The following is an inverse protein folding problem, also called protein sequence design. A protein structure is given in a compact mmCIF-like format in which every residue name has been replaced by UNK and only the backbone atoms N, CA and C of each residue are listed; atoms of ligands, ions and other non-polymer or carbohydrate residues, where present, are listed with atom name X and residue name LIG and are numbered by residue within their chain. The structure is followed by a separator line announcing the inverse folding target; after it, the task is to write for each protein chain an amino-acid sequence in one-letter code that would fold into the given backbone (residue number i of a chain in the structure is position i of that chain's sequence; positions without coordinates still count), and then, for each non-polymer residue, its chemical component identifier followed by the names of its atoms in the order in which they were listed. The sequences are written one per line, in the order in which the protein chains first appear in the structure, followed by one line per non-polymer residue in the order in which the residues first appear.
data_IF_171936962065
#
_entry.id   IF_171936962065
#
_cell.length_a   1.000
_cell.length_b   1.000
_cell.length_c   1.000
_cell.angle_alpha   90.00
_cell.angle_beta   90.00
_cell.angle_gamma   90.00
#
_symmetry.space_group_name_H-M   'P 1'
#
loop_
_entity.id
_entity.type
_entity.pdbx_description
1 polymer ?
#
# COMPACT_ATOMS: atom_id res chain seq x y z
N UNK A 1 6.78 -34.28 48.17
CA UNK A 1 7.79 -33.51 47.97
C UNK A 1 9.06 -32.90 47.14
N UNK A 2 9.19 -33.49 45.68
CA UNK A 2 9.98 -33.06 45.19
C UNK A 2 9.33 -31.78 43.72
N UNK A 3 8.30 -32.02 43.52
CA UNK A 3 6.99 -31.44 42.78
C UNK A 3 7.40 -29.44 43.09
N UNK A 4 6.98 -29.07 44.61
CA UNK A 4 7.09 -27.85 44.96
C UNK A 4 8.70 -27.13 44.91
N UNK A 5 9.55 -27.94 44.80
CA UNK A 5 11.05 -27.05 44.70
C UNK A 5 11.13 -26.66 43.16
N UNK A 6 10.79 -27.30 41.85
CA UNK A 6 10.70 -26.98 41.17
C UNK A 6 9.89 -25.76 40.23
N UNK A 7 8.89 -25.29 40.75
CA UNK A 7 7.82 -24.22 40.41
C UNK A 7 8.88 -23.03 41.65
N UNK A 8 9.24 -23.16 42.42
CA UNK A 8 10.10 -21.83 42.90
C UNK A 8 11.32 -21.29 42.24
N UNK A 9 11.93 -22.65 41.29
CA UNK A 9 13.11 -22.61 40.71
C UNK A 9 12.99 -21.55 39.12
N UNK A 10 12.12 -21.92 38.44
CA UNK A 10 11.54 -21.21 37.40
C UNK A 10 10.72 -19.79 37.55
N UNK A 11 9.70 -19.47 38.90
CA UNK A 11 9.64 -18.51 38.95
C UNK A 11 10.79 -17.29 39.31
N UNK A 12 11.49 -17.84 40.02
CA UNK A 12 13.24 -17.13 40.71
C UNK A 12 13.98 -17.01 39.36
N UNK A 13 14.18 -17.42 38.26
CA UNK A 13 14.45 -17.39 36.58
C UNK A 13 13.65 -16.42 36.07
N UNK A 14 12.37 -16.01 36.21
CA UNK A 14 11.75 -15.45 35.33
C UNK A 14 11.56 -14.14 36.15
N UNK A 15 11.55 -13.61 37.24
CA UNK A 15 11.64 -12.90 38.16
C UNK A 15 13.32 -11.73 38.14
N UNK A 16 14.41 -13.04 38.04
CA UNK A 16 15.32 -12.08 37.38
C UNK A 16 15.73 -11.72 36.15
N UNK A 17 15.28 -12.51 34.88
CA UNK A 17 14.64 -11.88 34.01
C UNK A 17 14.24 -10.73 33.64
N UNK A 18 12.93 -10.69 34.21
CA UNK A 18 12.30 -9.16 33.77
C UNK A 18 13.18 -8.00 34.76
N UNK A 19 13.71 -8.20 35.92
CA UNK A 19 14.44 -7.52 36.76
C UNK A 19 15.73 -7.02 35.95
N UNK A 20 16.65 -7.81 35.30
CA UNK A 20 17.52 -7.64 34.69
C UNK A 20 17.06 -6.61 33.30
N UNK A 21 15.84 -7.09 32.57
CA UNK A 21 15.53 -6.11 31.62
C UNK A 21 15.68 -4.70 31.81
N UNK A 22 14.41 -4.00 33.10
CA UNK A 22 14.48 -3.50 33.94
C UNK A 22 15.35 -2.71 34.24
N UNK A 23 16.34 -3.30 34.82
CA UNK A 23 17.71 -2.40 34.93
C UNK A 23 18.53 -1.90 34.02
N UNK A 24 18.51 -3.06 32.80
CA UNK A 24 18.56 -2.59 31.51
C UNK A 24 17.96 -0.93 30.90
N UNK A 25 17.30 -1.04 30.98
CA UNK A 25 16.26 -0.17 30.71
C UNK A 25 16.36 0.88 31.43
N UNK A 26 16.53 0.97 32.53
CA UNK A 26 17.35 2.28 33.93
C UNK A 26 18.37 2.54 33.61
N UNK A 27 19.39 2.03 33.50
CA UNK A 27 20.63 2.16 33.14
C UNK A 27 20.90 2.63 31.82
N UNK A 28 20.49 2.63 30.80
CA UNK A 28 20.34 3.44 29.81
C UNK A 28 19.84 4.57 29.57
N UNK A 29 18.80 4.80 30.15
CA UNK A 29 18.43 6.45 30.40
C UNK A 29 18.86 6.87 31.73
N UNK A 30 20.40 6.95 31.82
CA UNK A 30 20.78 7.83 32.77
C UNK A 30 22.44 7.74 32.40
N UNK A 31 22.42 7.91 31.17
CA UNK A 31 23.87 8.22 30.26
C UNK A 31 23.19 9.30 29.51
N UNK A 32 23.67 10.90 29.81
CA UNK A 32 24.14 11.70 28.84
C UNK A 32 24.60 11.60 28.04
N UNK A 33 23.93 11.00 26.76
CA UNK A 33 24.30 10.97 25.32
C UNK A 33 25.41 11.94 24.78
N UNK A 34 26.70 11.54 24.70
CA UNK A 34 27.77 12.24 23.98
C UNK A 34 28.75 11.37 23.07
N UNK A 35 28.10 11.42 21.78
CA UNK A 35 29.00 10.74 20.82
C UNK A 35 28.84 11.56 19.54
N UNK A 36 29.58 12.14 19.18
CA UNK A 36 29.41 12.65 17.41
C UNK A 36 29.53 11.72 16.67
N UNK A 37 28.75 12.02 15.66
CA UNK A 37 28.70 11.32 14.32
C UNK A 37 30.33 11.22 13.83
N UNK A 38 30.95 10.50 13.55
CA UNK A 38 31.95 10.46 12.34
C UNK A 38 31.41 9.68 10.74
N UNK A 39 31.92 10.85 10.41
CA UNK A 39 31.46 10.10 8.96
C UNK A 39 32.18 8.78 8.16
N UNK A 40 31.67 8.00 7.99
CA UNK A 40 31.82 6.66 6.70
C UNK A 40 31.00 6.21 5.81
N UNK A 41 31.38 6.26 4.59
CA UNK A 41 30.26 5.45 3.18
C UNK A 41 30.02 4.33 3.72
N UNK A 42 28.71 3.87 3.16
CA UNK A 42 28.20 2.97 3.36
C UNK A 42 28.56 1.53 2.47
N UNK A 43 29.03 0.48 3.37
CA UNK A 43 29.58 -1.22 2.80
C UNK A 43 28.67 -1.28 3.04
N UNK A 44 28.19 -2.51 2.32
CA UNK A 44 26.67 -3.45 2.32
C UNK A 44 27.35 -4.92 3.37
N UNK A 45 26.05 -4.83 4.37
CA UNK A 45 26.20 -5.90 5.10
C UNK A 45 25.53 -6.78 4.56
N UNK A 46 26.27 -8.27 4.53
CA UNK A 46 25.31 -9.37 4.43
C UNK A 46 23.94 -9.83 5.17
N UNK A 47 23.21 -10.51 4.52
CA UNK A 47 21.81 -11.73 5.69
C UNK A 47 22.50 -12.00 7.11
N UNK A 48 21.23 -11.47 8.24
CA UNK A 48 21.19 -11.99 8.80
C UNK A 48 20.42 -12.11 9.78
N UNK A 49 19.23 -12.96 10.42
CA UNK A 49 18.30 -13.03 11.02
C UNK A 49 16.77 -12.38 10.93
N UNK A 50 16.10 -12.77 10.96
CA UNK A 50 14.66 -12.73 10.38
C UNK A 50 13.52 -11.57 11.71
N UNK A 51 13.18 -10.62 11.64
CA UNK A 51 12.24 -9.94 12.16
C UNK A 51 11.22 -10.81 13.49
N UNK A 52 10.53 -10.53 14.85
CA UNK A 52 9.74 -11.31 15.33
C UNK A 52 8.48 -11.30 14.72
N UNK A 53 7.76 -12.28 14.67
CA UNK A 53 6.51 -12.99 13.55
C UNK A 53 5.31 -11.63 14.83
N UNK A 54 4.40 -11.33 14.16
CA UNK A 54 3.30 -10.36 14.46
C UNK A 54 2.45 -11.55 15.52
N UNK A 55 1.75 -10.94 16.12
CA UNK A 55 0.41 -11.33 17.29
C UNK A 55 -0.55 -11.83 16.33
N UNK A 56 -1.29 -13.11 16.14
CA UNK A 56 -2.40 -13.39 15.61
C UNK A 56 -3.36 -12.73 15.64
N UNK A 57 -3.98 -12.51 14.79
CA UNK A 57 -5.39 -11.82 14.11
C UNK A 57 -6.60 -13.24 14.29
N UNK A 58 -7.70 -12.43 15.71
CA UNK A 58 -8.81 -13.48 15.47
C UNK A 58 -9.75 -13.54 14.17
N UNK A 59 -9.46 -14.55 13.29
CA UNK A 59 -10.21 -15.06 12.81
C UNK A 59 -11.73 -14.89 13.06
N UNK A 60 -12.70 -14.55 12.62
CA UNK A 60 -13.74 -14.58 12.44
C UNK A 60 -14.16 -14.12 11.24
N UNK A 61 -14.25 -14.94 9.80
CA UNK A 61 -14.39 -15.16 8.59
C UNK A 61 -14.55 -16.37 8.26
N UNK A 62 -15.92 -17.23 8.46
CA UNK A 62 -15.82 -18.46 7.81
C UNK A 62 -15.87 -18.70 6.32
N UNK A 63 -14.55 -19.31 5.84
CA UNK A 63 -14.88 -19.89 4.53
C UNK A 63 -14.89 -21.47 4.38
N UNK A 64 -16.07 -21.66 4.27
CA UNK A 64 -16.83 -23.21 3.98
C UNK A 64 -17.07 -23.31 3.18
N UNK A 65 -16.60 -24.02 2.74
CA UNK A 65 -16.24 -24.84 1.27
C UNK A 65 -16.98 -25.70 0.52
N UNK A 66 -17.37 -25.46 -0.82
CA UNK A 66 -18.33 -26.50 -1.45
C UNK A 66 -17.63 -27.12 -1.69
N UNK A 67 -17.73 -28.79 -1.94
CA UNK A 67 -17.35 -29.85 -2.56
C UNK A 67 -17.84 -29.79 -3.75
N UNK A 68 -16.85 -30.13 -5.21
CA UNK A 68 -17.98 -31.17 -6.15
C UNK A 68 -16.90 -31.51 -6.72
N UNK A 69 -17.05 -33.19 -6.69
CA UNK A 69 -16.79 -33.95 -7.60
C UNK A 69 -16.52 -34.00 -8.84
N UNK A 70 -15.19 -34.53 -9.71
CA UNK A 70 -15.37 -34.75 -10.95
C UNK A 70 -14.88 -36.23 -10.83
N UNK A 71 -15.43 -36.82 -11.93
CA UNK A 71 -14.81 -38.35 -12.71
C UNK A 71 -14.27 -37.98 -14.40
N UNK A 72 -12.93 -38.02 -14.73
CA UNK A 72 -12.09 -38.57 -15.27
C UNK A 72 -12.83 -39.07 -16.93
N UNK A 73 -12.52 -38.37 -17.74
CA UNK A 73 -11.38 -39.56 -18.82
C UNK A 73 -10.53 -39.03 -19.73
N UNK A 74 -9.56 -39.31 -19.69
CA UNK A 74 -8.24 -39.00 -20.55
C UNK A 74 -8.01 -39.64 -22.27
N UNK A 75 -7.39 -40.12 -22.66
CA UNK A 75 -6.98 -38.76 -24.13
C UNK A 75 -7.01 -39.49 -25.72
N UNK A 76 -6.64 -38.76 -26.30
CA UNK A 76 -5.72 -40.31 -27.73
C UNK A 76 -5.42 -38.47 -28.48
N UNK A 77 -4.32 -39.04 -29.11
CA UNK A 77 -3.46 -38.89 -29.68
C UNK A 77 -3.00 -38.65 -31.28
N UNK A 78 -2.48 -38.06 -31.77
CA UNK A 78 -1.96 -38.35 -33.37
C UNK A 78 -2.04 -37.11 -34.00
N UNK A 79 -0.80 -36.05 -34.45
CA UNK A 79 0.32 -36.58 -35.25
C UNK A 79 0.09 -35.62 -36.76
N UNK A 80 1.50 -35.23 -37.04
CA UNK A 80 1.54 -34.82 -38.45
C UNK A 80 1.55 -33.70 -39.81
N UNK A 81 2.56 -32.99 -39.54
CA UNK A 81 2.25 -32.12 -40.69
C UNK A 81 2.79 -33.02 -42.07
N UNK A 82 2.53 -31.81 -43.62
CA UNK A 82 3.53 -31.47 -43.86
C UNK A 82 3.90 -29.90 -44.73
N UNK A 83 4.61 -29.17 -44.95
CA UNK A 83 4.87 -28.64 -45.87
C UNK A 83 5.16 -28.93 -47.27
N UNK A 84 5.36 -27.97 -48.46
CA UNK A 84 6.39 -28.06 -49.23
C UNK A 84 6.41 -26.11 -49.58
N UNK A 85 7.59 -26.24 -49.82
CA UNK A 85 8.28 -24.66 -49.67
C UNK A 85 8.77 -24.01 -51.39
N UNK A 86 9.46 -23.10 -52.01
CA UNK A 86 9.90 -22.60 -52.84
C UNK A 86 9.75 -21.98 -53.91
N UNK A 87 9.90 -21.37 -55.21
CA UNK A 87 10.90 -20.09 -54.74
C UNK A 87 10.75 -18.88 -55.76
N UNK A 88 11.06 -18.01 -55.76
CA UNK A 88 11.04 -16.68 -56.57
C UNK A 88 12.36 -16.83 -57.95
N UNK A 89 12.12 -15.57 -58.49
CA UNK A 89 13.21 -14.88 -58.36
C UNK A 89 12.93 -13.01 -59.11
N UNK A 90 13.75 -12.28 -58.85
CA UNK A 90 14.74 -11.05 -59.39
C UNK A 90 13.31 -9.80 -59.89
N UNK A 91 14.50 -8.68 -59.55
CA UNK A 91 14.54 -7.06 -59.54
C UNK A 91 15.14 -6.87 -60.52
N UNK A 92 14.82 -5.53 -60.74
CA UNK A 92 15.88 -4.56 -60.84
C UNK A 92 15.49 -2.93 -60.46
N UNK A 93 16.84 -2.32 -59.82
CA UNK A 93 17.08 -0.79 -58.91
C UNK A 93 16.03 -0.10 -59.53
N UNK A 94 15.74 1.00 -59.08
CA UNK A 94 15.97 2.65 -59.35
C UNK A 94 15.59 3.59 -58.34
N UNK A 95 16.31 4.29 -57.90
CA UNK A 95 16.42 5.29 -56.84
C UNK A 95 17.28 6.72 -57.29
N UNK A 96 17.11 7.91 -56.98
CA UNK A 96 15.93 8.50 -56.43
C UNK A 96 15.51 10.10 -56.88
N UNK A 97 14.18 10.59 -56.61
CA UNK A 97 14.00 12.07 -56.94
C UNK A 97 13.25 12.28 -55.09
N UNK A 98 14.11 13.43 -54.69
CA UNK A 98 13.35 14.23 -53.73
C UNK A 98 12.06 14.91 -54.33
N UNK A 99 11.22 14.94 -53.09
CA UNK A 99 10.01 16.09 -52.87
C UNK A 99 9.94 16.16 -51.53
N UNK A 100 10.40 17.06 -51.09
CA UNK A 100 10.02 18.08 -50.28
C UNK A 100 8.54 17.87 -49.42
N UNK A 101 8.50 17.69 -48.39
CA UNK A 101 7.22 17.73 -47.98
C UNK A 101 7.48 18.73 -46.65
N UNK A 102 7.02 19.62 -46.76
CA UNK A 102 6.35 20.49 -45.21
C UNK A 102 5.91 20.32 -44.32
N UNK A 103 7.03 19.89 -43.21
CA UNK A 103 5.68 19.42 -42.05
C UNK A 103 5.07 20.65 -41.73
N UNK A 104 3.77 20.18 -41.06
CA UNK A 104 2.80 21.47 -40.48
C UNK A 104 3.65 21.51 -38.84
N UNK A 105 3.91 22.67 -38.63
CA UNK A 105 4.68 22.43 -37.14
C UNK A 105 3.34 22.33 -35.79
N UNK A 106 3.83 21.38 -35.30
CA UNK A 106 2.95 20.98 -33.86
C UNK A 106 2.65 22.25 -33.04
N UNK A 107 1.36 22.70 -32.58
CA UNK A 107 1.30 23.29 -31.79
C UNK A 107 2.17 23.47 -30.40
N UNK A 108 2.57 24.50 -30.38
CA UNK A 108 2.99 24.55 -28.72
C UNK A 108 1.70 24.35 -27.77
N UNK A 109 1.96 23.31 -26.69
CA UNK A 109 1.30 23.14 -25.30
C UNK A 109 1.94 24.47 -24.36
N UNK A 110 0.91 25.93 -24.88
CA UNK A 110 0.96 26.51 -23.73
C UNK A 110 0.65 25.84 -22.23
N UNK A 111 1.39 25.87 -21.38
CA UNK A 111 1.05 25.22 -20.05
C UNK A 111 -0.14 25.86 -19.43
N UNK A 112 -1.80 24.88 -19.61
CA UNK A 112 -2.92 25.15 -18.87
C UNK A 112 -3.23 25.76 -17.68
N UNK A 113 -3.16 26.84 -17.22
CA UNK A 113 -3.17 27.29 -15.62
C UNK A 113 -3.82 26.58 -14.61
N UNK A 114 -2.91 26.40 -13.91
CA UNK A 114 -3.33 25.07 -13.00
C UNK A 114 -4.71 25.95 -11.97
N UNK A 115 -5.64 24.74 -12.00
CA UNK A 115 -7.24 25.19 -11.18
C UNK A 115 -6.42 25.40 -9.89
N UNK A 116 -7.12 25.92 -8.90
CA UNK A 116 -7.32 25.71 -7.23
C UNK A 116 -8.28 24.46 -6.92
N UNK A 117 -7.48 23.83 -5.93
CA UNK A 117 -8.19 22.57 -5.16
C UNK A 117 -9.63 22.22 -5.29
N UNK A 118 -10.22 23.53 -4.93
CA UNK A 118 -11.54 23.60 -4.97
C UNK A 118 -12.20 23.65 -6.13
N UNK A 119 -11.52 23.35 -7.21
CA UNK A 119 -11.91 23.72 -8.41
C UNK A 119 -11.82 22.24 -9.69
N UNK A 120 -11.12 21.50 -8.93
CA UNK A 120 -11.15 20.11 -9.33
C UNK A 120 -12.31 18.99 -8.61
N UNK A 121 -12.47 18.56 -9.88
CA UNK A 121 -13.36 17.71 -9.34
C UNK A 121 -12.80 16.34 -8.82
N UNK A 122 -13.43 15.32 -7.56
CA UNK A 122 -12.68 14.62 -7.25
C UNK A 122 -14.39 13.83 -7.68
N UNK A 123 -13.96 12.34 -7.83
CA UNK A 123 -14.90 10.89 -7.60
C UNK A 123 -14.26 9.63 -6.56
N UNK A 124 -14.78 8.85 -5.90
CA UNK A 124 -14.61 8.40 -5.26
C UNK A 124 -15.23 6.98 -5.93
N UNK A 125 -14.43 5.94 -5.92
CA UNK A 125 -15.03 4.82 -6.79
C UNK A 125 -14.70 3.90 -6.11
N UNK A 126 -15.89 3.32 -5.65
CA UNK A 126 -15.61 1.78 -4.60
C UNK A 126 -16.20 0.75 -4.92
N UNK A 127 -14.99 -0.75 -4.83
CA UNK A 127 -15.31 -1.76 -5.07
C UNK A 127 -15.84 -2.57 -3.77
N UNK A 128 -16.94 -3.11 -3.83
CA UNK A 128 -18.21 -3.67 -2.70
C UNK A 128 -18.83 -4.73 -3.29
N UNK A 129 -19.03 -5.86 -2.07
CA UNK A 129 -19.79 -6.36 -1.69
C UNK A 129 -21.51 -6.07 -0.77
N UNK A 130 -22.33 -6.44 -1.23
CA UNK A 130 -23.83 -6.41 -1.03
C UNK A 130 -23.50 -6.33 0.59
N UNK A 131 -23.15 -7.05 1.06
CA UNK A 131 -22.82 -7.28 2.83
C UNK A 131 -22.04 -6.46 2.93
N UNK A 132 -21.18 -5.49 2.41
CA UNK A 132 -20.30 -4.33 2.60
C UNK A 132 -21.37 -3.03 3.15
N UNK A 133 -20.71 -2.33 4.29
CA UNK A 133 -21.82 -0.66 4.35
C UNK A 133 -20.53 0.21 3.62
N UNK A 134 -21.39 0.93 2.61
CA UNK A 134 -20.76 2.38 2.32
C UNK A 134 -21.62 3.44 2.28
N UNK A 135 -22.63 3.07 3.06
CA UNK A 135 -23.61 4.52 3.26
C UNK A 135 -22.59 5.55 4.61
N UNK A 136 -21.54 5.73 4.76
CA UNK A 136 -20.75 6.41 5.11
C UNK A 136 -20.16 7.21 4.28
N UNK A 137 -20.09 6.72 3.35
CA UNK A 137 -19.54 7.70 1.60
C UNK A 137 -20.44 9.18 2.04
N UNK A 138 -21.93 8.89 1.82
CA UNK A 138 -22.45 10.03 1.08
C UNK A 138 -23.25 10.50 3.03
N UNK A 139 -22.77 9.89 4.16
CA UNK A 139 -22.73 10.51 5.27
C UNK A 139 -21.69 11.66 6.27
N UNK A 140 -20.32 11.31 5.20
CA UNK A 140 -18.84 12.46 5.63
C UNK A 140 -18.95 12.96 4.48
N UNK A 141 -19.24 12.45 3.33
CA UNK A 141 -18.83 13.31 1.61
C UNK A 141 -20.55 13.34 1.16
N UNK A 142 -21.36 14.10 1.65
CA UNK A 142 -22.34 14.27 0.41
C UNK A 142 -22.20 15.04 -0.96
N UNK A 143 -21.26 15.91 -0.91
CA UNK A 143 -20.92 16.43 -2.10
C UNK A 143 -19.86 15.88 -3.06
N UNK A 144 -19.24 14.53 -2.52
CA UNK A 144 -18.02 14.02 -3.32
C UNK A 144 -18.90 12.93 -4.35
N UNK A 145 -18.62 13.15 -5.99
CA UNK A 145 -18.99 12.20 -6.46
C UNK A 145 -18.91 10.67 -6.57
N UNK A 146 -19.74 9.72 -5.98
CA UNK A 146 -19.32 8.15 -6.02
C UNK A 146 -19.85 7.33 -6.93
N UNK A 147 -19.17 6.34 -7.54
CA UNK A 147 -19.15 5.25 -8.28
C UNK A 147 -19.21 4.45 -7.12
N UNK A 148 -20.37 3.36 -6.70
CA UNK A 148 -20.14 2.00 -5.87
C UNK A 148 -20.65 1.02 -6.48
N UNK A 149 -19.73 -0.24 -7.17
CA UNK A 149 -19.63 -1.06 -7.86
C UNK A 149 -20.45 -2.00 -6.86
N UNK A 150 -21.38 -2.34 -6.15
CA UNK A 150 -21.67 -4.18 -5.82
C UNK A 150 -21.50 -4.93 -6.51
N UNK A 151 -20.49 -5.67 -6.62
CA UNK A 151 -20.11 -6.87 -7.89
C UNK A 151 -20.98 -8.16 -7.80
N UNK A 152 -21.62 -8.33 -6.47
CA UNK A 152 -22.60 -9.27 -6.68
C UNK A 152 -23.85 -9.25 -6.54
N UNK A 153 -23.97 -7.73 -6.90
CA UNK A 153 -25.96 -7.17 -7.44
C UNK A 153 -25.77 -6.94 -8.59
N UNK A 154 -26.39 -8.03 -9.33
CA UNK A 154 -26.81 -7.65 -10.97
C UNK A 154 -28.09 -6.63 -10.86
N UNK A 155 -28.23 -5.80 -10.04
CA UNK A 155 -29.35 -4.69 -9.90
C UNK A 155 -28.77 -3.86 -9.02
N UNK A 156 -27.45 -3.45 -8.93
CA UNK A 156 -26.79 -2.19 -8.67
C UNK A 156 -26.63 -1.57 -10.07
N UNK A 157 -26.73 -0.07 -9.50
CA UNK A 157 -26.62 0.94 -10.29
C UNK A 157 -25.30 0.47 -11.49
N UNK A 158 -24.25 0.68 -10.62
CA UNK A 158 -22.65 0.11 -11.14
C UNK A 158 -22.46 -1.36 -10.75
N UNK A 159 -22.35 -1.86 -12.36
CA UNK A 159 -22.08 -3.37 -12.55
C UNK A 159 -20.59 -3.43 -13.59
N UNK A 160 -20.57 -4.84 -13.09
CA UNK A 160 -19.04 -5.26 -13.99
C UNK A 160 -19.55 -6.11 -14.36
N UNK A 161 -18.57 -6.45 -16.01
CA UNK A 161 -18.58 -7.72 -16.67
C UNK A 161 -18.80 -9.36 -16.21
N UNK A 162 -17.83 -9.01 -15.15
CA UNK A 162 -18.09 -10.34 -14.15
C UNK A 162 -17.34 -10.36 -13.15
N UNK A 163 -17.44 -10.54 -11.92
CA UNK A 163 -16.89 -10.33 -10.77
C UNK A 163 -15.86 -11.52 -10.70
N UNK A 164 -14.71 -10.59 -11.23
CA UNK A 164 -13.21 -11.36 -11.50
C UNK A 164 -11.95 -10.57 -11.29
N UNK A 165 -10.93 -10.97 -10.48
CA UNK A 165 -9.62 -10.03 -10.13
C UNK A 165 -10.16 -8.66 -9.08
N UNK A 166 -10.97 -9.06 -7.77
CA UNK A 166 -11.16 -8.56 -7.06
C UNK A 166 -11.69 -6.80 -7.49
N UNK A 167 -11.27 -5.47 -6.93
CA UNK A 167 -11.43 -4.43 -7.63
C UNK A 167 -10.63 -3.93 -8.76
N UNK A 168 -9.87 -4.74 -9.37
CA UNK A 168 -9.57 -4.62 -10.75
C UNK A 168 -10.34 -4.50 -11.46
N UNK A 169 -11.23 -5.28 -11.71
CA UNK A 169 -12.46 -5.39 -13.27
C UNK A 169 -13.29 -4.24 -12.66
N UNK A 170 -13.57 -3.79 -11.01
CA UNK A 170 -14.17 -2.48 -10.66
C UNK A 170 -13.73 -1.25 -11.66
N UNK A 171 -12.30 -1.19 -11.35
CA UNK A 171 -11.12 0.23 -11.48
C UNK A 171 -11.33 0.04 -13.08
N UNK A 172 -10.91 -0.68 -13.60
CA UNK A 172 -11.23 -0.73 -15.33
C UNK A 172 -12.34 -0.68 -15.85
N UNK A 173 -13.68 -1.13 -15.31
CA UNK A 173 -14.94 -0.95 -16.34
C UNK A 173 -15.01 0.80 -15.87
N UNK A 174 -15.04 1.01 -14.53
CA UNK A 174 -14.96 2.34 -14.64
C UNK A 174 -14.25 3.44 -15.26
N UNK A 175 -12.95 3.22 -15.48
CA UNK A 175 -12.27 4.11 -16.48
C UNK A 175 -12.59 3.82 -17.98
N UNK A 176 -12.96 2.47 -18.35
CA UNK A 176 -13.44 1.97 -19.54
C UNK A 176 -15.04 3.04 -19.56
N UNK A 177 -16.35 2.67 -19.09
CA UNK A 177 -17.51 3.06 -18.99
C UNK A 177 -17.37 5.11 -19.01
N UNK A 178 -16.46 5.59 -18.37
CA UNK A 178 -16.59 7.07 -18.41
C UNK A 178 -15.37 7.60 -18.82
N UNK A 179 -14.15 7.02 -19.78
CA UNK A 179 -13.04 7.55 -20.54
C UNK A 179 -13.43 8.69 -21.57
N UNK A 180 -13.69 8.93 -21.77
CA UNK A 180 -14.43 10.22 -22.17
C UNK A 180 -14.91 11.47 -21.44
N UNK A 181 -15.35 11.00 -20.00
CA UNK A 181 -15.65 12.32 -18.77
C UNK A 181 -14.93 11.45 -17.66
N UNK A 182 -13.96 11.53 -17.20
CA UNK A 182 -12.98 11.11 -16.64
C UNK A 182 -13.30 12.50 -15.19
N UNK A 183 -13.05 12.28 -14.12
CA UNK A 183 -12.75 13.65 -13.61
C UNK A 183 -11.66 14.23 -13.36
N UNK A 184 -11.38 15.10 -12.72
CA UNK A 184 -10.17 15.65 -12.72
C UNK A 184 -9.29 15.03 -11.45
N UNK A 185 -9.72 14.14 -10.78
CA UNK A 185 -9.11 13.03 -9.58
C UNK A 185 -10.15 11.75 -9.44
N UNK A 186 -9.68 10.41 -9.63
CA UNK A 186 -10.39 9.64 -9.20
C UNK A 186 -9.86 9.07 -7.79
N UNK A 187 -10.28 8.66 -6.45
CA UNK A 187 -10.18 7.91 -5.59
C UNK A 187 -10.66 6.49 -5.54
N UNK A 188 -9.95 5.44 -5.90
CA UNK A 188 -10.24 4.28 -5.95
C UNK A 188 -9.85 3.42 -4.93
N UNK A 189 -10.56 3.11 -3.70
CA UNK A 189 -10.99 2.30 -2.63
C UNK A 189 -11.60 1.25 -2.53
N UNK A 190 -11.30 0.25 -1.55
CA UNK A 190 -11.77 -0.69 -0.84
C UNK A 190 -13.63 -0.25 -0.15
N UNK A 191 -14.42 -0.66 -0.01
CA UNK A 191 -15.58 -0.39 0.82
C UNK A 191 -14.99 -0.06 2.15
N UNK A 192 -14.37 -0.95 2.93
CA UNK A 192 -14.27 -0.75 4.43
C UNK A 192 -13.75 0.54 4.95
N UNK A 193 -14.76 1.62 5.81
CA UNK A 193 -14.23 2.51 6.31
C UNK A 193 -12.84 2.71 7.08
N UNK A 194 -12.97 1.70 8.02
CA UNK A 194 -11.98 1.05 8.95
C UNK A 194 -11.03 0.15 8.28
N UNK A 195 -9.86 0.35 7.84
CA UNK A 195 -8.69 -0.94 7.70
C UNK A 195 -7.69 -0.46 7.96
N UNK A 196 -6.97 -1.74 8.27
CA UNK A 196 -5.62 -1.55 8.18
C UNK A 196 -4.66 -1.07 7.79
N UNK A 197 -5.18 -1.33 5.97
CA UNK A 197 -4.47 -0.78 4.80
C UNK A 197 -4.60 0.94 5.03
N UNK A 198 -5.28 1.20 5.72
CA UNK A 198 -6.06 2.88 5.55
C UNK A 198 -4.60 3.67 5.74
N UNK A 199 -4.04 5.05 5.72
CA UNK A 199 -3.24 5.81 6.38
C UNK A 199 -3.48 5.82 8.12
N UNK A 200 -2.49 5.17 8.59
CA UNK A 200 -2.52 4.78 9.93
C UNK A 200 -2.67 6.74 10.53
N UNK A 201 -2.08 7.54 10.43
CA UNK A 201 -1.71 9.26 10.45
C UNK A 201 -3.04 9.77 10.03
N UNK A 202 -3.70 9.26 9.21
CA UNK A 202 -5.50 9.70 9.32
C UNK A 202 -6.67 8.65 10.34
N UNK A 203 -6.04 7.77 10.77
CA UNK A 203 -6.74 7.32 12.13
C UNK A 203 -7.40 5.72 11.12
N UNK A 204 -6.57 5.80 10.28
CA UNK A 204 -7.48 4.07 9.52
C UNK A 204 -8.38 4.31 9.00
N UNK A 205 -9.23 5.56 8.65
CA UNK A 205 -10.31 5.93 7.96
C UNK A 205 -10.24 5.97 6.59
N UNK A 206 -10.91 5.45 5.91
CA UNK A 206 -11.41 5.69 4.45
C UNK A 206 -11.48 7.06 4.22
N UNK A 207 -12.55 7.26 5.17
CA UNK A 207 -13.36 9.21 4.88
C UNK A 207 -12.34 10.21 5.08
N UNK A 208 -10.98 9.92 5.74
CA UNK A 208 -10.20 11.50 5.99
C UNK A 208 -9.23 10.64 4.99
N UNK A 209 -9.20 9.85 4.07
CA UNK A 209 -8.59 9.43 2.66
C UNK A 209 -8.87 10.72 1.35
N UNK A 210 -10.07 10.30 1.65
CA UNK A 210 -11.29 11.49 0.85
C UNK A 210 -11.14 12.87 0.91
N UNK A 211 -11.57 13.51 2.58
CA UNK A 211 -11.59 14.45 2.75
C UNK A 211 -10.07 15.22 2.82
N UNK A 212 -8.94 14.27 2.81
CA UNK A 212 -7.42 15.12 2.93
C UNK A 212 -6.38 15.00 1.48
N UNK A 213 -7.17 13.85 1.12
CA UNK A 213 -6.49 13.98 -0.19
C UNK A 213 -6.12 14.86 -1.35
N UNK A 214 -4.93 15.71 -1.75
CA UNK A 214 -4.85 17.19 -2.82
C UNK A 214 -4.90 16.76 -3.71
N UNK A 215 -6.11 17.13 -4.51
CA UNK A 215 -5.83 17.21 -5.99
C UNK A 215 -4.84 17.72 -6.73
N UNK A 216 -4.43 18.85 -6.14
CA UNK A 216 -3.32 19.44 -7.22
C UNK A 216 -1.82 18.46 -6.87
N UNK A 217 -1.69 18.09 -5.72
CA UNK A 217 -0.78 16.38 -5.46
C UNK A 217 -1.15 15.65 -6.95
N UNK A 218 -2.24 14.82 -6.73
CA UNK A 218 -2.78 14.13 -7.37
C UNK A 218 -2.18 14.08 -8.98
N UNK A 219 -2.69 15.54 -9.53
CA UNK A 219 -2.30 16.35 -11.25
C UNK A 219 -1.23 16.14 -11.19
N UNK A 220 -0.04 16.53 -9.96
CA UNK A 220 1.35 17.08 -10.10
C UNK A 220 2.14 15.59 -10.86
N UNK A 221 1.66 14.30 -9.67
CA UNK A 221 2.21 12.97 -9.44
C UNK A 221 1.30 12.20 -10.56
N UNK A 222 0.19 12.65 -10.70
CA UNK A 222 -0.48 11.43 -11.88
C UNK A 222 -1.18 10.53 -11.15
N UNK A 223 -0.51 9.92 -10.61
CA UNK A 223 -0.80 8.51 -9.82
C UNK A 223 -0.39 8.67 -8.23
N UNK A 224 -1.14 8.27 -6.95
CA UNK A 224 -0.67 8.27 -6.20
C UNK A 224 -1.50 7.20 -5.32
N UNK A 225 -0.62 6.10 -5.02
CA UNK A 225 -0.81 5.04 -4.09
C UNK A 225 -1.18 5.95 -2.56
N UNK A 226 -2.87 5.45 -2.55
CA UNK A 226 -3.46 6.50 -0.84
C UNK A 226 -2.49 5.97 0.35
N UNK A 227 -2.41 4.34 0.61
CA UNK A 227 -1.14 4.16 1.50
C UNK A 227 0.50 4.33 1.80
N UNK A 228 0.71 5.61 2.81
CA UNK A 228 1.95 5.93 2.85
C UNK A 228 2.64 4.93 3.30
N UNK A 229 2.53 4.05 4.11
CA UNK A 229 3.24 2.92 4.93
C UNK A 229 3.95 2.49 3.92
N UNK A 230 5.17 1.98 3.97
CA UNK A 230 6.19 1.32 3.20
C UNK A 230 5.44 -0.44 3.18
N UNK A 231 5.51 -1.12 4.38
CA UNK A 231 5.39 -2.54 4.64
C UNK A 231 3.92 -2.78 4.74
N UNK A 232 3.27 -3.66 3.92
CA UNK A 232 3.83 -4.45 2.46
C UNK A 232 3.98 -3.96 1.43
N UNK A 233 4.84 -3.58 0.89
CA UNK A 233 5.03 -3.42 -0.76
C UNK A 233 6.58 -2.42 -1.08
N UNK A 234 6.94 -2.19 -0.39
CA UNK A 234 8.26 -0.80 -0.36
C UNK A 234 9.51 -1.75 0.70
N UNK A 235 10.48 -1.29 0.39
CA UNK A 235 11.15 -0.63 -1.04
C UNK A 235 11.23 -1.69 -2.04
N UNK A 236 11.36 -2.91 -1.79
CA UNK A 236 11.54 -4.32 -2.45
C UNK A 236 10.76 -5.08 -2.12
N UNK A 237 9.55 -5.73 -2.98
CA UNK A 237 8.52 -6.45 -2.93
C UNK A 237 8.51 -8.32 -3.32
N UNK A 238 8.16 -7.48 -4.78
CA UNK A 238 8.24 -8.66 -6.16
C UNK A 238 9.15 -9.00 -6.89
N UNK A 239 9.94 -9.75 -7.13
CA UNK A 239 11.23 -10.75 -7.58
C UNK A 239 10.65 -11.21 -8.99
N UNK A 240 9.81 -11.04 -10.20
CA UNK A 240 9.43 -11.71 -10.77
C UNK A 240 10.41 -12.57 -11.85
N UNK A 241 11.04 -12.77 -11.57
CA UNK A 241 12.74 -13.02 -12.66
C UNK A 241 13.25 -14.27 -11.43
N UNK A 242 13.13 -13.99 -10.22
CA UNK A 242 13.63 -14.83 -9.11
C UNK A 242 14.09 -16.50 -9.62
N UNK A 243 14.87 -17.37 -9.17
CA UNK A 243 14.72 -18.74 -9.01
C UNK A 243 12.94 -19.17 -8.68
N UNK A 244 12.16 -20.26 -8.97
CA UNK A 244 11.56 -20.31 -8.24
C UNK A 244 11.18 -21.11 -7.10
N UNK A 245 12.64 -21.96 -6.81
CA UNK A 245 13.37 -22.13 -5.52
C UNK A 245 13.21 -21.32 -4.58
N UNK A 246 13.16 -19.69 -5.33
CA UNK A 246 12.91 -18.60 -3.89
C UNK A 246 11.88 -17.87 -3.69
N UNK A 247 11.03 -18.26 -4.89
CA UNK A 247 9.69 -17.51 -4.72
C UNK A 247 8.67 -18.53 -3.87
N UNK A 248 9.17 -18.82 -2.84
CA UNK A 248 8.32 -19.51 -1.80
C UNK A 248 7.26 -19.02 -0.68
N UNK A 249 7.34 -17.61 -1.27
CA UNK A 249 6.74 -16.68 0.03
C UNK A 249 5.19 -16.94 0.45
N UNK A 250 4.57 -18.04 1.25
CA UNK A 250 3.28 -18.07 1.00
C UNK A 250 2.28 -16.47 1.54
N UNK A 251 3.10 -15.71 1.72
CA UNK A 251 2.43 -14.12 1.87
C UNK A 251 2.35 -13.59 0.28
N UNK A 252 2.66 -14.19 -0.57
CA UNK A 252 2.95 -13.63 -2.17
C UNK A 252 2.71 -14.71 -2.94
N UNK A 253 1.79 -15.48 -2.69
CA UNK A 253 1.63 -16.74 -4.06
C UNK A 253 1.46 -15.75 -5.24
N UNK A 254 1.28 -14.61 -5.77
CA UNK A 254 0.87 -13.96 -7.14
C UNK A 254 2.66 -13.83 -7.75
N UNK A 255 4.11 -14.10 -6.79
CA UNK A 255 4.89 -13.83 -7.09
C UNK A 255 5.03 -14.57 -8.80
N UNK A 256 4.87 -15.92 -7.94
CA UNK A 256 5.41 -17.28 -9.29
C UNK A 256 4.44 -16.96 -10.64
N UNK A 257 3.46 -16.25 -10.98
CA UNK A 257 2.82 -16.12 -11.86
C UNK A 257 3.19 -14.50 -12.29
N UNK A 258 3.40 -14.11 -11.59
CA UNK A 258 3.56 -12.51 -11.83
C UNK A 258 4.74 -12.15 -13.42
N UNK A 259 5.61 -13.12 -13.59
CA UNK A 259 6.55 -13.10 -14.82
C UNK A 259 5.56 -13.24 -16.38
N UNK A 260 4.66 -14.31 -16.00
CA UNK A 260 3.63 -14.65 -16.75
C UNK A 260 2.41 -13.39 -17.21
N UNK A 261 1.92 -13.53 -16.52
CA UNK A 261 0.97 -12.19 -16.43
C UNK A 261 1.83 -10.91 -17.15
N UNK A 262 2.73 -10.19 -15.91
CA UNK A 262 3.37 -9.31 -16.99
C UNK A 262 3.24 -9.30 -18.49
N UNK A 263 4.13 -10.48 -19.20
CA UNK A 263 4.12 -10.79 -20.32
C UNK A 263 2.97 -10.78 -21.28
N UNK A 264 1.98 -11.24 -20.95
CA UNK A 264 0.93 -11.15 -21.65
C UNK A 264 0.33 -10.14 -21.26
N UNK A 265 -0.22 -8.96 -20.27
CA UNK A 265 -0.49 -7.49 -19.84
C UNK A 265 0.07 -6.82 -20.51
N UNK A 266 1.93 -6.85 -20.73
CA UNK A 266 2.42 -5.27 -21.22
C UNK A 266 3.52 -6.62 -22.78
N UNK A 267 2.79 -6.87 -23.65
CA UNK A 267 3.43 -7.34 -24.56
C UNK A 267 4.63 -6.52 -25.45
N UNK A 268 5.36 -7.17 -25.08
CA UNK A 268 6.64 -6.59 -25.96
C UNK A 268 7.73 -6.17 -25.36
N UNK A 269 7.30 -5.67 -23.61
CA UNK A 269 8.42 -5.12 -22.35
C UNK A 269 9.12 -5.88 -21.63
N UNK A 270 9.78 -5.45 -20.96
CA UNK A 270 10.96 -6.41 -20.25
C UNK A 270 10.13 -6.88 -18.98
N UNK A 271 10.21 -7.80 -18.60
CA UNK A 271 9.40 -7.86 -16.76
C UNK A 271 10.51 -7.73 -16.21
N UNK A 272 10.40 -6.64 -15.02
CA UNK A 272 11.55 -5.83 -14.49
C UNK A 272 11.71 -6.92 -13.53
N UNK A 273 12.70 -6.61 -12.87
CA UNK A 273 13.83 -7.33 -12.20
C UNK A 273 12.98 -7.32 -10.97
N UNK A 274 12.36 -6.31 -9.82
CA UNK A 274 11.44 -5.79 -9.06
C UNK A 274 10.26 -5.55 -9.58
N UNK A 275 9.56 -5.69 -8.99
CA UNK A 275 8.32 -4.32 -8.65
C UNK A 275 8.00 -4.34 -7.46
N UNK A 276 7.61 -2.89 -7.01
CA UNK A 276 6.98 -2.44 -5.59
C UNK A 276 6.13 -1.23 -5.58
N UNK A 277 5.35 -1.00 -4.71
CA UNK A 277 4.83 0.36 -4.07
C UNK A 277 4.10 -0.38 -3.07
N UNK A 278 3.20 0.40 -2.34
CA UNK A 278 2.88 -0.05 -1.25
C UNK A 278 1.54 -0.89 -1.44
N UNK A 279 1.20 -1.56 -0.79
CA UNK A 279 0.20 -2.88 -1.23
C UNK A 279 -1.54 -2.20 -0.99
N UNK A 280 -1.94 -2.89 -1.64
CA UNK A 280 -4.05 -3.17 -1.27
C UNK A 280 -4.41 -2.18 -2.22
N UNK A 281 -3.83 -2.04 -3.56
CA UNK A 281 -4.78 -1.46 -4.97
C UNK A 281 -5.33 -0.50 -4.34
N UNK A 282 -5.36 0.21 -3.42
CA UNK A 282 -5.60 1.96 -2.76
C UNK A 282 -5.23 2.98 -3.84
N UNK A 283 -5.50 3.83 -4.24
CA UNK A 283 -5.11 4.64 -4.98
C UNK A 283 -5.90 5.73 -5.77
N UNK A 284 -5.12 7.19 -5.99
CA UNK A 284 -5.40 8.36 -6.62
C UNK A 284 -5.04 8.38 -7.28
N UNK A 285 -5.85 8.18 -8.78
CA UNK A 285 -5.49 8.93 -10.21
C UNK A 285 -6.10 10.03 -10.99
N UNK A 286 -5.17 10.71 -11.58
CA UNK A 286 -5.82 12.31 -12.17
C UNK A 286 -6.00 11.52 -13.71
N UNK A 287 -7.48 12.11 -13.83
CA UNK A 287 -8.09 11.85 -15.31
C UNK A 287 -7.15 12.12 -16.40
N UNK A 288 -6.01 13.17 -16.57
CA UNK A 288 -4.72 13.08 -17.44
C UNK A 288 -4.17 12.25 -17.57
N UNK A 289 -3.71 11.85 -16.27
CA UNK A 289 -2.79 10.53 -16.24
C UNK A 289 -3.49 9.41 -16.84
N UNK A 290 -4.96 8.67 -16.58
CA UNK A 290 -5.46 7.38 -17.30
C UNK A 290 -5.92 8.05 -18.69
N UNK A 291 -6.11 9.15 -19.11
CA UNK A 291 -6.26 9.47 -20.82
C UNK A 291 -4.92 9.26 -21.54
N UNK A 292 -3.62 9.51 -20.83
CA UNK A 292 -2.11 8.66 -21.30
C UNK A 292 -2.42 7.64 -21.56
N UNK A 293 -3.22 6.45 -21.43
CA UNK A 293 -3.51 4.91 -21.59
C UNK A 293 -4.63 5.17 -23.04
N UNK A 294 -4.65 4.34 -24.28
CA UNK A 294 -5.83 4.39 -24.59
C UNK A 294 -6.62 3.09 -24.39
N UNK A 295 -8.30 4.26 -24.83
CA UNK A 295 -9.16 2.82 -24.54
C UNK A 295 -9.26 1.76 -24.32
N UNK A 296 -8.63 1.39 -25.71
CA UNK A 296 -8.33 0.54 -26.68
C UNK A 296 -7.70 -0.95 -25.30
N UNK A 297 -6.13 0.07 -24.92
CA UNK A 297 -5.30 -0.16 -24.19
C UNK A 297 -6.10 -1.26 -23.04
N UNK A 298 -6.95 -0.26 -22.26
CA UNK A 298 -7.92 -0.83 -21.13
C UNK A 298 -8.52 -1.50 -21.30
N UNK A 299 -9.62 -1.71 -22.49
CA UNK A 299 -9.97 -3.04 -22.91
C UNK A 299 -9.37 -3.97 -22.99
N UNK A 300 -7.93 -4.14 -23.61
CA UNK A 300 -7.43 -5.11 -24.04
C UNK A 300 -6.76 -6.25 -22.46
N UNK A 301 -6.58 -4.96 -21.45
CA UNK A 301 -6.12 -5.69 -20.45
C UNK A 301 -7.35 -6.04 -19.34
N UNK A 302 -8.41 -5.13 -19.53
CA UNK A 302 -9.91 -6.07 -18.75
C UNK A 302 -9.76 -7.18 -19.27
N UNK A 303 -9.76 -7.11 -20.57
CA UNK A 303 -9.44 -8.35 -21.74
C UNK A 303 -8.87 -9.36 -21.03
N UNK A 304 -7.65 -9.53 -20.89
CA UNK A 304 -6.90 -9.97 -19.97
C UNK A 304 -7.25 -10.89 -18.67
N UNK A 305 -7.85 -10.12 -17.99
CA UNK A 305 -8.24 -10.24 -16.59
C UNK A 305 -9.58 -11.21 -16.73
N UNK A 306 -10.51 -11.09 -17.78
CA UNK A 306 -11.87 -12.04 -17.82
C UNK A 306 -11.03 -13.28 -18.81
N UNK A 307 -10.08 -13.39 -19.29
CA UNK A 307 -9.55 -14.93 -19.71
C UNK A 307 -8.62 -15.35 -18.90
N UNK A 308 -8.01 -15.12 -18.41
CA UNK A 308 -7.10 -15.71 -17.69
C UNK A 308 -7.37 -16.64 -17.01
N UNK A 309 -6.71 -18.02 -16.98
CA UNK A 309 -7.03 -19.01 -16.20
C UNK A 309 -6.40 -18.65 -14.70
N UNK A 310 -6.02 -17.87 -14.39
CA UNK A 310 -5.39 -17.62 -12.86
C UNK A 310 -6.87 -17.71 -12.30
N UNK A 311 -6.88 -17.79 -10.59
CA UNK A 311 -8.40 -17.63 -9.83
C UNK A 311 -8.06 -16.35 -9.30
N UNK A 312 -9.33 -15.52 -8.89
CA UNK A 312 -9.85 -14.49 -8.55
C UNK A 312 -8.70 -13.60 -7.68
N UNK A 313 -8.45 -14.29 -6.55
CA UNK A 313 -7.56 -14.13 -5.54
C UNK A 313 -6.43 -13.57 -6.19
N UNK A 314 -5.70 -14.54 -6.90
CA UNK A 314 -4.33 -14.47 -7.65
C UNK A 314 -4.51 -13.42 -8.86
N UNK A 315 -5.02 -13.69 -9.61
CA UNK A 315 -5.34 -12.74 -10.63
C UNK A 315 -5.48 -11.01 -10.05
N UNK A 316 -6.75 -10.85 -8.89
CA UNK A 316 -6.56 -9.39 -8.46
C UNK A 316 -5.38 -9.13 -7.23
N UNK A 317 -4.28 -10.14 -7.00
CA UNK A 317 -2.92 -9.66 -6.46
C UNK A 317 -2.26 -9.51 -7.47
N UNK A 318 -2.28 -10.02 -8.72
CA UNK A 318 -1.02 -9.57 -9.59
C UNK A 318 -1.64 -8.01 -9.81
N UNK A 319 -2.54 -7.57 -10.25
CA UNK A 319 -3.29 -6.06 -10.32
C UNK A 319 -2.40 -5.35 -9.12
N UNK A 320 -3.07 -5.91 -8.03
CA UNK A 320 -2.30 -5.06 -6.51
C UNK A 320 -1.10 -3.96 -7.24
N UNK A 321 0.01 -5.18 -7.83
CA UNK A 321 1.38 -4.47 -8.19
C UNK A 321 1.71 -4.57 -9.24
N UNK A 322 0.47 -3.88 -10.13
CA UNK A 322 0.70 -3.42 -11.48
C UNK A 322 0.16 -2.44 -11.80
N UNK A 323 -0.35 -1.81 -10.83
CA UNK A 323 -1.21 -0.45 -11.29
C UNK A 323 -0.21 0.77 -11.63
N UNK A 324 0.47 0.59 -10.39
CA UNK A 324 1.79 1.69 -10.46
C UNK A 324 3.05 1.78 -12.16
N UNK A 325 2.98 0.37 -12.43
CA UNK A 325 3.48 0.00 -13.66
C UNK A 325 2.75 0.36 -14.94
N UNK A 326 1.25 0.11 -14.83
CA UNK A 326 0.19 0.15 -16.14
C UNK A 326 -0.11 1.85 -16.22
N UNK A 327 -0.09 2.74 -14.87
CA UNK A 327 -0.05 4.32 -15.29
C UNK A 327 1.44 5.03 -15.16
N UNK A 328 2.62 4.60 -14.79
CA UNK A 328 3.48 5.26 -15.07
C UNK A 328 4.89 4.88 -15.82
N UNK A 329 4.91 3.73 -15.74
CA UNK A 329 5.85 3.06 -16.89
C UNK A 329 7.03 2.85 -15.74
N UNK A 330 6.71 3.04 -14.53
CA UNK A 330 7.78 2.85 -13.10
C UNK A 330 7.83 1.64 -12.97
N UNK A 331 8.60 0.50 -12.53
CA UNK A 331 8.70 -0.89 -11.86
C UNK A 331 8.50 -0.62 -9.86
N UNK A 332 9.03 0.42 -9.73
CA UNK A 332 9.02 0.77 -8.32
C UNK A 332 8.78 2.65 -8.24
N UNK A 333 7.30 2.26 -7.31
CA UNK A 333 6.68 3.85 -6.70
C UNK A 333 6.69 3.52 -5.01
N UNK A 334 8.06 3.91 -4.91
CA UNK A 334 7.73 4.01 -3.09
C UNK A 334 8.18 5.20 -2.67
N UNK A 335 7.21 6.19 -2.79
CA UNK A 335 7.66 7.48 -2.31
C UNK A 335 8.26 7.71 -1.03
N UNK A 336 9.11 8.96 -0.46
CA UNK A 336 8.82 8.51 0.76
C UNK A 336 7.88 8.69 1.73
N UNK A 337 7.58 8.25 2.73
CA UNK A 337 6.22 8.20 3.51
C UNK A 337 5.77 9.81 4.35
N UNK A 338 7.04 11.04 4.47
CA UNK A 338 6.81 11.57 5.07
C UNK A 338 6.03 12.91 3.55
N UNK A 339 6.85 12.51 2.19
CA UNK A 339 6.26 13.12 1.06
C UNK A 339 4.81 12.97 1.02
N UNK A 340 4.98 11.76 1.21
CA UNK A 340 2.94 10.87 0.83
C UNK A 340 2.24 11.85 2.02
N UNK A 341 2.25 11.48 3.56
CA UNK A 341 1.30 12.52 4.21
C UNK A 341 1.67 13.91 3.93
N UNK A 342 2.76 14.20 3.89
CA UNK A 342 2.42 16.11 4.06
C UNK A 342 1.55 16.19 2.24
N UNK A 343 2.42 16.10 1.36
CA UNK A 343 1.81 16.18 -0.26
C UNK A 343 1.05 15.73 -0.80
N UNK A 344 0.33 14.62 -0.29
CA UNK A 344 -0.30 14.07 -0.45
C UNK A 344 -1.99 14.63 0.64
N UNK A 345 -1.70 14.17 2.14
CA UNK A 345 -2.98 14.30 3.10
C UNK A 345 -2.68 15.93 4.00
N UNK A 346 -1.47 16.57 4.00
CA UNK A 346 -1.46 17.54 4.67
C UNK A 346 -0.65 17.60 6.24
N UNK A 347 -0.07 16.15 6.08
CA UNK A 347 0.39 15.91 7.70
C UNK A 347 1.37 15.77 7.82
N UNK A 348 2.15 17.30 8.27
CA UNK A 348 3.89 17.77 7.48
C UNK A 348 4.25 18.22 8.84
N UNK A 349 5.79 16.90 9.03
CA UNK A 349 6.08 17.08 10.09
C UNK A 349 7.63 17.61 10.38
N UNK A 350 7.77 18.45 9.31
CA UNK A 350 9.25 19.58 9.40
C UNK A 350 8.95 20.56 9.82
N UNK A 351 10.18 21.67 9.83
CA UNK A 351 9.94 23.11 10.08
C UNK A 351 10.32 23.74 11.52
N UNK A 352 10.52 22.44 12.39
CA UNK A 352 11.46 22.42 13.46
C UNK A 352 12.73 22.92 13.61
N UNK A 353 13.21 24.11 13.73
CA UNK A 353 14.57 24.40 13.44
C UNK A 353 15.96 23.44 12.98
N UNK A 354 15.30 23.65 11.64
CA UNK A 354 16.91 22.40 10.84
C UNK A 354 16.48 21.36 10.82
N UNK A 355 15.37 21.11 10.80
CA UNK A 355 14.36 19.46 10.70
C UNK A 355 13.51 19.90 9.34
N UNK A 356 14.15 18.47 8.26
CA UNK A 356 13.16 18.26 7.44
C UNK A 356 12.15 17.45 7.78
N UNK A 357 11.11 16.96 7.03
CA UNK A 357 10.21 16.26 7.40
C UNK A 357 10.56 15.12 7.51
N UNK A 358 11.07 13.72 6.83
CA UNK A 358 11.78 12.99 6.97
C UNK A 358 11.98 12.97 8.59
N UNK A 359 12.84 13.87 9.10
CA UNK A 359 13.72 13.62 10.23
C UNK A 359 12.50 13.59 11.19
N UNK A 360 11.45 14.98 11.26
CA UNK A 360 10.61 14.57 11.80
C UNK A 360 9.58 13.62 11.98
N UNK A 361 9.24 13.27 10.79
CA UNK A 361 8.96 12.27 10.83
C UNK A 361 9.47 10.61 11.20
N UNK A 362 10.44 10.32 11.07
CA UNK A 362 11.45 9.44 11.83
C UNK A 362 11.41 9.53 13.74
N UNK A 363 11.28 10.81 14.16
CA UNK A 363 11.28 10.96 15.53
C UNK A 363 9.99 10.41 16.16
N UNK A 364 9.28 10.50 15.08
CA UNK A 364 7.12 10.38 15.51
C UNK A 364 7.32 9.35 15.45
N UNK A 365 7.91 7.91 14.86
CA UNK A 365 7.92 6.65 14.91
C UNK A 365 8.58 5.93 15.62
N UNK A 366 10.18 6.94 16.23
CA UNK A 366 10.68 6.05 17.40
C UNK A 366 9.81 6.23 18.14
N UNK A 367 9.29 7.26 18.85
CA UNK A 367 8.48 7.39 20.05
C UNK A 367 7.00 6.80 19.92
N UNK A 368 6.48 6.38 18.85
CA UNK A 368 5.64 5.29 18.74
C UNK A 368 6.31 4.18 18.98
N UNK A 369 7.32 3.31 18.58
CA UNK A 369 8.13 2.53 18.67
C UNK A 369 8.23 2.32 20.11
N UNK A 370 8.79 2.93 20.75
CA UNK A 370 8.73 3.33 22.31
C UNK A 370 7.68 2.92 23.03
N UNK A 371 6.63 3.36 22.73
CA UNK A 371 5.05 2.91 23.08
C UNK A 371 4.78 1.80 23.27
N UNK A 372 5.18 1.02 22.14
CA UNK A 372 4.49 0.00 21.65
C UNK A 372 5.33 -1.04 22.43
N UNK A 373 6.52 -1.05 22.58
CA UNK A 373 7.35 -1.91 23.79
C UNK A 373 7.22 -1.65 24.72
N UNK A 374 6.69 -0.42 25.48
CA UNK A 374 6.01 -0.93 26.98
C UNK A 374 4.66 -1.23 27.09
N UNK A 375 4.16 -1.00 26.00
CA UNK A 375 2.51 -1.48 25.73
C UNK A 375 2.67 -3.48 25.77
N UNK A 376 3.84 -3.44 24.61
CA UNK A 376 3.86 -5.38 24.83
C UNK A 376 4.41 -5.95 26.07
N UNK A 377 5.52 -4.89 26.71
CA UNK A 377 5.90 -5.21 28.22
C UNK A 377 4.70 -5.52 29.43
N UNK A 378 3.90 -4.15 29.24
CA UNK A 378 2.26 -3.81 30.22
C UNK A 378 1.54 -5.78 29.51
N UNK A 379 1.32 -5.89 28.65
CA UNK A 379 0.50 -6.84 28.11
C UNK A 379 0.86 -8.25 28.57
N UNK A 380 2.12 -8.34 28.82
CA UNK A 380 2.85 -10.02 29.45
C UNK A 380 2.94 -9.95 30.85
N UNK A 381 2.36 -8.89 31.42
CA UNK A 381 2.39 -8.83 32.74
C UNK A 381 0.55 -9.22 33.13
N UNK A 382 -0.22 -8.08 32.32
CA UNK A 382 -2.01 -8.22 31.99
C UNK A 382 -2.69 -8.83 31.77
N UNK A 383 -2.11 -9.63 30.55
CA UNK A 383 -2.87 -10.21 29.12
C UNK A 383 -2.95 -11.53 30.15
N UNK A 384 -4.43 -11.83 29.43
CA UNK A 384 -4.84 -13.40 30.07
C UNK A 384 -4.24 -14.30 29.33
N UNK A 385 -4.02 -15.19 30.06
CA UNK A 385 -2.72 -16.48 29.50
C UNK A 385 -4.04 -17.59 29.28
N UNK A 386 -3.64 -18.88 28.49
CA UNK A 386 -4.80 -19.24 27.79
C UNK A 386 -4.07 -20.51 28.96
N UNK A 387 -4.52 -21.59 29.24
CA UNK A 387 -3.99 -22.85 29.92
C UNK A 387 -3.62 -24.08 28.60
N UNK A 388 -3.45 -25.16 29.13
CA UNK A 388 -3.36 -26.27 27.50
C UNK A 388 -5.08 -26.81 27.41
N UNK A 389 -6.22 -26.36 27.83
CA UNK A 389 -7.68 -26.70 27.82
C UNK A 389 -7.58 -25.33 27.07
N UNK A 390 -7.01 -24.22 27.08
CA UNK A 390 -7.74 -23.53 26.14
C UNK A 390 -8.37 -22.11 27.26
N UNK A 391 -8.51 -22.49 28.67
CA UNK A 391 -9.49 -21.37 29.36
C UNK A 391 -8.27 -20.57 29.62
N UNK A 392 -8.88 -19.48 29.79
CA UNK A 392 -8.53 -18.48 30.39
C UNK A 392 -8.09 -17.75 31.38
N UNK A 393 -6.91 -17.39 31.38
CA UNK A 393 -6.81 -17.36 33.13
C UNK A 393 -6.08 -15.77 33.49
N UNK A 394 -6.98 -15.02 34.25
CA UNK A 394 -6.65 -13.89 34.47
C UNK A 394 -5.53 -13.91 35.72
N UNK A 395 -3.85 -12.90 35.03
CA UNK A 395 -3.30 -12.80 35.95
C UNK A 395 -3.43 -12.34 37.46
N UNK A 396 -3.01 -12.86 38.53
CA UNK A 396 -3.26 -12.32 39.69
C UNK A 396 -1.98 -11.61 39.65
N UNK A 397 -1.89 -10.38 40.22
CA UNK A 397 -1.03 -9.33 39.94
C UNK A 397 -0.21 -9.33 41.60
N UNK A 398 0.68 -9.24 42.00
CA UNK A 398 1.70 -9.24 43.17
C UNK A 398 1.73 -7.60 43.49
N UNK A 399 1.89 -6.95 44.64
CA UNK A 399 1.50 -5.52 45.05
C UNK A 399 3.11 -4.75 44.15
N UNK A 400 3.79 -5.22 44.04
CA UNK A 400 5.27 -5.00 43.30
C UNK A 400 4.79 -4.93 41.78
N UNK A 401 4.12 -5.70 41.14
CA UNK A 401 3.73 -6.35 39.73
C UNK A 401 2.61 -5.26 39.49
N UNK A 402 1.60 -4.29 40.35
CA UNK A 402 0.49 -3.50 40.39
C UNK A 402 1.99 -2.24 40.72
N UNK A 403 2.44 -1.94 41.21
CA UNK A 403 3.30 -0.63 41.02
C UNK A 403 3.76 -0.52 39.90
N UNK A 404 4.62 -1.60 39.21
CA UNK A 404 4.98 -1.75 37.61
C UNK A 404 3.86 -1.35 36.37
N UNK A 405 3.29 -1.97 36.90
CA UNK A 405 1.70 -1.65 35.90
C UNK A 405 1.54 -0.10 35.64
N UNK A 406 1.14 0.58 36.58
CA UNK A 406 0.84 2.12 37.23
C UNK A 406 2.31 2.66 36.60
N UNK A 407 3.41 2.17 36.38
CA UNK A 407 4.18 2.91 36.02
C UNK A 407 4.46 3.14 34.20
N UNK A 408 4.21 1.93 34.09
CA UNK A 408 3.99 1.44 32.63
C UNK A 408 3.22 2.37 31.60
N UNK A 409 2.00 1.90 32.59
CA UNK A 409 0.61 3.11 32.08
C UNK A 409 0.83 4.64 31.86
N UNK A 410 1.37 4.71 32.95
CA UNK A 410 1.73 6.43 32.69
C UNK A 410 2.64 6.41 32.12
N UNK A 411 3.63 5.76 31.78
CA UNK A 411 4.56 6.43 30.50
C UNK A 411 4.33 5.99 29.30
N UNK A 412 3.31 5.10 29.39
CA UNK A 412 2.97 4.80 27.90
C UNK A 412 1.87 5.96 27.70
N UNK A 413 1.16 6.76 28.59
CA UNK A 413 0.08 7.82 28.53
C UNK A 413 1.37 8.99 28.02
N UNK A 414 2.07 9.36 28.51
CA UNK A 414 3.33 10.35 28.28
C UNK A 414 3.33 9.97 26.58
N UNK A 415 3.72 9.20 26.18
CA UNK A 415 4.30 8.73 25.27
C UNK A 415 2.93 9.13 24.18
N UNK A 416 1.88 8.75 24.45
CA UNK A 416 0.47 9.61 23.67
C UNK A 416 0.52 10.38 23.59
N UNK A 417 0.61 11.57 24.50
CA UNK A 417 0.08 12.64 24.67
C UNK A 417 1.17 13.68 23.70
N UNK A 418 2.26 13.09 23.66
CA UNK A 418 3.28 13.54 22.69
C UNK A 418 3.37 13.24 21.74
N UNK A 419 2.70 11.97 21.07
CA UNK A 419 2.34 11.71 19.54
C UNK A 419 1.35 12.45 19.52
N UNK A 420 0.31 12.54 20.58
CA UNK A 420 -0.97 13.43 19.51
C UNK A 420 -0.33 14.58 19.32
N UNK A 421 0.41 15.65 20.50
CA UNK A 421 0.72 16.72 19.92
C UNK A 421 1.39 17.27 18.71
N UNK A 422 2.57 15.85 18.45
CA UNK A 422 3.42 15.95 17.33
C UNK A 422 2.46 16.10 16.03
N UNK A 423 1.08 15.08 15.73
CA UNK A 423 0.52 14.46 15.27
C UNK A 423 -0.42 15.71 14.92
N UNK A 424 -0.93 16.58 16.13
CA UNK A 424 -2.01 18.19 15.82
C UNK A 424 -0.45 19.34 15.29
N UNK A 425 0.38 19.16 15.85
CA UNK A 425 1.12 20.41 15.30
C UNK A 425 1.84 19.80 13.69
N UNK A 426 1.63 18.83 13.16
CA UNK A 426 2.11 18.00 11.87
C UNK A 426 0.69 18.43 10.79
N UNK A 427 -0.75 18.03 11.14
CA UNK A 427 -1.74 18.41 10.72
C UNK A 427 -1.85 20.09 10.51
N UNK A 428 -1.85 20.65 11.53
CA UNK A 428 -1.85 22.63 11.30
C UNK A 428 -0.55 22.89 10.31
N UNK A 429 0.25 22.27 10.31
CA UNK A 429 1.75 22.99 9.67
C UNK A 429 0.69 22.86 8.26
N UNK A 430 0.41 21.35 7.63
CA UNK A 430 0.56 21.23 6.36
C UNK A 430 -0.97 21.51 5.76
N UNK A 431 -1.69 22.72 6.62
CA UNK A 431 -2.96 23.97 6.40
C UNK A 431 -2.33 25.04 5.43
N UNK A 432 -0.86 24.97 5.72
CA UNK A 432 -0.41 26.22 5.00
C UNK A 432 0.57 25.74 3.67
N UNK A 433 0.10 25.53 2.52
CA UNK A 433 0.55 25.52 1.33
C UNK A 433 1.98 25.98 0.90
N UNK A 434 2.70 26.75 1.76
CA UNK A 434 4.02 27.56 1.33
C UNK A 434 5.02 26.41 2.58
N UNK A 435 4.34 26.33 3.50
CA UNK A 435 5.32 25.21 4.51
C UNK A 435 5.04 23.80 3.95
N UNK A 436 3.87 23.07 3.29
CA UNK A 436 3.75 22.14 2.95
C UNK A 436 4.78 21.94 1.88
N UNK A 437 5.05 22.84 0.78
CA UNK A 437 5.96 22.70 -0.71
C UNK A 437 7.43 22.82 0.39
N UNK A 438 7.34 23.44 1.18
CA UNK A 438 9.07 23.74 2.05
C UNK A 438 9.34 21.83 2.38
N UNK A 439 8.44 21.76 2.98
CA UNK A 439 8.94 20.20 3.65
C UNK A 439 8.67 19.25 2.85
N UNK A 440 8.42 19.34 1.48
CA UNK A 440 8.14 18.82 0.57
C UNK A 440 9.59 18.81 -0.40
N UNK A 441 10.17 20.29 -0.07
CA UNK A 441 11.55 20.20 -1.06
C UNK A 441 11.26 21.00 -2.55
N UNK A 442 10.49 21.76 -2.79
CA UNK A 442 9.06 21.77 -3.70
C UNK A 442 9.40 23.87 -3.34
N UNK A 443 9.69 24.19 -4.64
CA UNK A 443 9.28 25.74 -5.03
C UNK A 443 8.22 25.81 -4.88
N UNK A 444 7.48 27.19 -4.18
CA UNK A 444 6.22 27.99 -3.86
C UNK A 444 6.11 29.10 -4.56
N UNK A 445 5.43 29.34 -5.48
CA UNK A 445 4.87 30.41 -5.58
C UNK A 445 3.62 31.52 -5.28
N UNK A 446 3.59 32.64 -4.75
CA UNK A 446 1.98 32.44 -4.80
C UNK A 446 0.93 31.95 -5.46
N UNK A 447 0.02 31.61 -4.77
CA UNK A 447 -1.43 31.15 -5.46
C UNK A 447 -1.02 29.48 -6.76
N UNK A 448 0.48 28.99 -5.86
CA UNK A 448 0.62 27.71 -6.36
C UNK A 448 -0.19 26.49 -5.48
N UNK A 449 -1.10 26.89 -4.74
CA UNK A 449 -1.98 25.98 -3.46
C UNK A 449 -1.28 24.95 -2.97
N UNK A 450 -1.50 23.48 -2.64
CA UNK A 450 -1.26 22.65 -1.79
C UNK A 450 -0.10 21.94 -2.76
#
# INVERSE_FOLDING_TARGET
MNSMIRGAVTSRRFVFAAVTVILIVLFFNAIPSGYGYLDSKPEVPKQGTAPPKPPPENAASSSLASSASSPLAQPSTLAESPQPSKQAPASPSTAPSSSSSSSPASPSSTPSAKKPDNELSKTAILASLQKEDTTWLSAFHPEVAAAIYVVDNTTAPYTVPKNKGHEGMVYLTYIIDHYTALPDVMVFLHAHRYAWHNPDLLGSDAAEIIDKISAPYVQRMGYVNVRCHWDPGCPTWMHPLAPETERTDVFKPEEVELAKAFREIFPGEEVPEILAQPCCAQFALSGDQARKISLERYTAVRQWLLDTELDDAISGRIWEYLWQYLFTGKPISCPRMDLCYCDGFGVCFGGDKGKSGEQGMNEFWHLRNEKNKLQAALGQIVDEKEDEDGKKITPVLTDAEKHIVKDLEAQIKDFEDQLNERLKKAKKRGTDPKLRAEDCGRDWKKGDGF
#
